data_IF_305266343602
#
_entry.id   IF_305266343602
#
_cell.length_a   1.000
_cell.length_b   1.000
_cell.length_c   1.000
_cell.angle_alpha   90.00
_cell.angle_beta   90.00
_cell.angle_gamma   90.00
#
_symmetry.space_group_name_H-M   'P 1'
#
loop_
_entity.id
_entity.type
_entity.pdbx_description
1 polymer ?
#
# COMPACT_ATOMS: atom_id res chain seq x y z
N UNK A 1 2.10 -0.68 -15.29
CA UNK A 1 2.99 -1.65 -14.61
C UNK A 1 3.41 -2.81 -14.98
N UNK A 2 4.24 -3.76 -15.02
CA UNK A 2 3.99 -5.11 -16.09
C UNK A 2 2.89 -6.14 -15.54
N UNK A 3 1.52 -6.01 -16.25
CA UNK A 3 1.09 -7.39 -15.89
C UNK A 3 1.54 -8.82 -15.64
N UNK A 4 1.12 -9.29 -14.97
CA UNK A 4 1.65 -10.71 -14.92
C UNK A 4 3.09 -10.73 -13.81
N UNK A 5 3.80 -9.99 -13.57
CA UNK A 5 4.95 -10.01 -13.25
C UNK A 5 4.97 -9.84 -12.19
N UNK A 6 5.72 -10.12 -10.90
CA UNK A 6 5.29 -9.35 -9.39
C UNK A 6 6.36 -8.49 -9.16
N UNK A 7 5.78 -7.40 -8.34
CA UNK A 7 6.63 -5.96 -7.75
C UNK A 7 6.72 -6.00 -6.98
N UNK A 8 7.93 -5.33 -6.40
CA UNK A 8 8.50 -4.99 -4.95
C UNK A 8 7.90 -3.46 -4.77
N UNK A 9 7.02 -3.25 -4.02
CA UNK A 9 6.24 -1.89 -3.77
C UNK A 9 6.83 -1.31 -2.39
N UNK A 10 7.04 0.11 -2.30
CA UNK A 10 7.33 0.60 -1.29
C UNK A 10 6.69 1.57 -1.23
N UNK A 11 5.72 2.45 0.13
CA UNK A 11 5.22 3.60 0.29
C UNK A 11 5.65 4.21 1.95
N UNK A 12 5.85 5.29 2.28
CA UNK A 12 6.42 5.49 3.44
C UNK A 12 5.80 6.88 3.79
N UNK A 13 5.65 7.30 5.20
CA UNK A 13 5.33 7.85 6.00
C UNK A 13 5.95 9.82 5.53
N UNK A 14 5.16 10.77 5.38
CA UNK A 14 5.76 12.08 5.39
C UNK A 14 6.84 12.45 6.54
N UNK A 15 7.78 12.61 5.73
CA UNK A 15 8.81 13.21 7.03
C UNK A 15 9.69 12.00 7.97
N UNK A 16 8.55 10.58 7.19
CA UNK A 16 9.64 9.30 8.31
C UNK A 16 8.15 9.34 9.72
N UNK A 17 7.61 10.44 9.44
CA UNK A 17 6.58 9.57 10.75
C UNK A 17 5.76 8.36 10.82
N UNK A 18 4.92 8.60 11.70
CA UNK A 18 4.93 6.69 12.04
C UNK A 18 3.45 7.33 11.46
N UNK A 19 2.97 5.67 10.65
CA UNK A 19 1.86 5.15 9.97
C UNK A 19 0.98 4.36 10.66
N UNK A 20 1.35 3.66 11.61
CA UNK A 20 0.70 2.82 12.08
C UNK A 20 1.45 3.20 14.12
N UNK A 21 0.25 3.50 14.81
CA UNK A 21 0.23 4.05 15.88
C UNK A 21 -0.24 2.86 16.89
N UNK A 22 -1.49 2.34 16.67
CA UNK A 22 -1.85 0.97 17.25
C UNK A 22 -2.38 0.14 16.49
N UNK A 23 -2.77 -0.86 17.32
CA UNK A 23 -2.71 -2.63 16.04
C UNK A 23 -3.94 -2.35 15.42
N UNK A 24 -4.74 -1.16 15.74
CA UNK A 24 -6.05 -1.40 15.00
C UNK A 24 -5.70 -0.73 13.66
N UNK A 25 -4.41 0.16 13.52
CA UNK A 25 -4.00 0.67 11.96
C UNK A 25 -3.73 -0.07 11.08
N UNK A 26 -3.05 -1.09 11.78
CA UNK A 26 -2.74 -2.54 11.11
C UNK A 26 -3.25 -3.27 10.27
N UNK A 27 -4.63 -3.82 11.39
CA UNK A 27 -6.02 -4.57 10.54
C UNK A 27 -6.62 -3.51 9.73
N UNK A 28 -7.13 -2.60 9.96
CA UNK A 28 -8.06 -1.56 9.36
C UNK A 28 -7.58 -1.89 7.87
N UNK A 29 -5.51 -1.49 7.64
CA UNK A 29 -4.64 -1.20 6.44
C UNK A 29 -4.89 -2.47 5.51
N UNK A 30 -4.65 -3.72 6.61
CA UNK A 30 -4.84 -5.48 5.80
C UNK A 30 -6.01 -5.37 5.42
N UNK A 31 -7.11 -4.97 5.83
CA UNK A 31 -8.69 -4.96 5.68
C UNK A 31 -8.45 -4.41 4.27
N UNK A 32 -8.40 -3.32 4.16
CA UNK A 32 -8.30 -2.12 3.04
C UNK A 32 -7.67 -2.94 2.01
N UNK A 33 -6.00 -3.93 2.05
CA UNK A 33 -5.34 -3.87 1.25
C UNK A 33 -6.18 -5.03 0.48
N UNK A 34 -6.69 -5.91 1.39
CA UNK A 34 -7.38 -7.38 0.40
C UNK A 34 -8.62 -6.92 -0.25
N UNK A 35 -9.66 -5.88 0.27
CA UNK A 35 -10.44 -5.45 -0.70
C UNK A 35 -10.45 -4.88 -1.78
N UNK A 36 -8.84 -3.93 -1.79
CA UNK A 36 -8.19 -3.34 -2.87
C UNK A 36 -7.70 -4.21 -4.23
N UNK A 37 -7.29 -5.43 -3.53
CA UNK A 37 -6.58 -6.45 -3.95
C UNK A 37 -7.94 -7.43 -5.41
N UNK A 38 -9.14 -7.65 -4.36
CA UNK A 38 -9.68 -8.26 -4.59
C UNK A 38 -10.68 -7.13 -6.08
N UNK A 39 -11.04 -6.26 -5.21
CA UNK A 39 -11.73 -5.15 -6.47
C UNK A 39 -10.58 -4.74 -8.07
N UNK A 40 -9.27 -4.99 -7.97
CA UNK A 40 -8.39 -4.64 -8.97
C UNK A 40 -7.84 -5.51 -9.32
N UNK A 41 -7.76 -6.91 -8.71
CA UNK A 41 -7.28 -7.91 -9.52
C UNK A 41 -5.65 -7.78 -9.54
N UNK A 42 -5.38 -7.98 -8.33
CA UNK A 42 -3.85 -7.98 -7.90
C UNK A 42 -3.81 -9.02 -6.84
N UNK A 43 -2.93 -9.97 -7.30
CA UNK A 43 -2.37 -11.00 -5.87
C UNK A 43 -1.36 -10.52 -5.13
N UNK A 44 -1.50 -10.26 -3.57
CA UNK A 44 -0.60 -9.85 -3.01
C UNK A 44 -0.13 -11.22 -2.80
N UNK A 45 1.27 -11.70 -2.36
CA UNK A 45 2.24 -12.31 -2.19
C UNK A 45 3.36 -12.08 -0.65
N UNK A 46 3.42 -11.01 -0.30
CA UNK A 46 3.70 -10.84 0.64
C UNK A 46 3.65 -9.30 1.05
N UNK A 47 3.83 -9.13 2.85
CA UNK A 47 3.74 -7.83 2.69
C UNK A 47 5.12 -7.53 4.28
N UNK A 48 5.07 -6.70 4.30
CA UNK A 48 5.97 -6.40 5.40
C UNK A 48 5.00 -4.83 6.03
N UNK A 49 4.68 -4.25 7.34
CA UNK A 49 3.86 -3.22 7.63
C UNK A 49 5.26 -2.74 8.96
N UNK A 50 5.84 -1.99 8.35
CA UNK A 50 6.72 -1.12 9.46
C UNK A 50 6.61 0.11 9.97
N UNK A 51 6.27 0.65 11.12
CA UNK A 51 5.58 1.74 12.13
C UNK A 51 5.45 2.57 10.85
N UNK A 52 6.51 3.26 10.01
CA UNK A 52 6.23 4.58 8.83
C UNK A 52 7.10 3.98 7.29
N UNK A 53 6.19 2.59 7.43
CA UNK A 53 6.56 2.55 5.78
C UNK A 53 5.87 0.94 5.52
N UNK A 54 5.74 1.08 4.45
CA UNK A 54 4.93 -0.47 3.90
C UNK A 54 5.75 -1.19 2.69
N UNK A 55 6.27 -2.31 3.11
CA UNK A 55 6.37 -3.10 1.77
C UNK A 55 5.49 -4.07 1.28
N UNK A 56 4.98 -4.56 -0.24
CA UNK A 56 4.60 -5.37 -0.67
C UNK A 56 5.11 -5.77 -1.84
N UNK A 57 4.84 -6.92 -2.22
CA UNK A 57 5.00 -7.70 -3.24
C UNK A 57 3.82 -8.19 -4.15
N UNK A 58 3.59 -7.66 -5.06
CA UNK A 58 2.09 -7.15 -5.98
C UNK A 58 2.53 -7.67 -6.90
N UNK A 59 1.68 -8.77 -7.60
CA UNK A 59 1.51 -9.08 -9.07
C UNK A 59 0.36 -8.43 -9.81
N UNK A 60 -0.11 -7.45 -10.69
CA UNK A 60 -1.47 -7.36 -11.15
C UNK A 60 -1.81 -7.72 -12.27
N UNK A 61 -2.86 -7.88 -12.65
CA UNK A 61 -3.33 -8.92 -13.65
C UNK A 61 -3.45 -7.76 -14.86
N UNK A 62 -3.46 -6.41 -14.79
CA UNK A 62 -3.92 -5.51 -15.74
C UNK A 62 -2.55 -4.24 -15.25
N UNK A 63 -2.06 -3.59 -16.29
CA UNK A 63 -1.27 -2.58 -16.62
C UNK A 63 -1.59 -0.85 -15.31
N UNK A 64 -2.65 -1.15 -15.17
CA UNK A 64 -3.48 0.06 -14.11
C UNK A 64 -4.01 -0.61 -12.70
N UNK A 65 -4.32 -1.47 -12.63
CA UNK A 65 -4.49 -2.71 -11.34
C UNK A 65 -3.11 -2.06 -10.22
N UNK A 66 -1.79 -2.24 -10.38
CA UNK A 66 -1.53 -1.84 -9.12
C UNK A 66 -1.53 -0.30 -8.29
N UNK A 67 -1.96 0.60 -9.30
CA UNK A 67 -1.72 1.92 -9.30
C UNK A 67 -3.26 2.38 -8.57
N UNK A 68 -4.24 1.70 -9.24
CA UNK A 68 -5.91 1.99 -8.71
C UNK A 68 -5.74 1.00 -7.23
N UNK A 69 -5.19 -0.27 -7.01
CA UNK A 69 -5.13 -0.33 -5.24
C UNK A 69 -4.14 0.47 -4.59
N UNK A 70 -2.89 0.95 -5.12
CA UNK A 70 -2.25 1.56 -3.92
C UNK A 70 -3.48 3.50 -4.00
N UNK A 71 -4.17 3.78 -4.61
CA UNK A 71 -5.01 4.73 -4.29
C UNK A 71 -6.19 4.47 -3.55
N UNK A 72 -6.56 3.60 -3.79
CA UNK A 72 -7.48 2.72 -3.31
C UNK A 72 -7.32 3.01 -1.66
N UNK A 73 -6.27 2.28 -1.43
CA UNK A 73 -5.55 2.16 0.27
C UNK A 73 -5.45 3.21 0.45
N UNK A 74 -4.71 4.25 -0.42
CA UNK A 74 -4.18 5.49 0.38
C UNK A 74 -5.79 6.67 0.03
N UNK A 75 -6.63 6.64 -0.29
CA UNK A 75 -7.94 6.64 -0.20
C UNK A 75 -8.64 6.64 1.13
N UNK A 76 -8.65 5.22 1.27
CA UNK A 76 -8.98 4.74 2.79
C UNK A 76 -8.39 5.32 4.09
N UNK A 77 -6.93 4.29 4.05
CA UNK A 77 -5.97 4.48 5.20
C UNK A 77 -6.36 5.80 5.79
N UNK A 78 -5.82 6.94 4.40
CA UNK A 78 -5.49 8.84 4.89
C UNK A 78 -6.57 8.77 5.89
N UNK A 79 -8.15 8.78 5.29
CA UNK A 79 -8.85 9.29 5.71
C UNK A 79 -9.08 8.84 7.12
N UNK A 80 -9.39 7.37 7.57
CA UNK A 80 -9.39 6.87 8.64
C UNK A 80 -8.04 6.76 9.44
N UNK A 81 -6.61 7.49 9.22
CA UNK A 81 -5.61 7.50 10.28
C UNK A 81 -6.16 9.25 10.80
N UNK A 82 -6.11 9.88 9.84
CA UNK A 82 -6.70 11.93 10.02
C UNK A 82 -7.76 11.57 10.75
N UNK A 83 -8.76 10.87 11.01
CA UNK A 83 -10.44 11.43 11.81
C UNK A 83 -9.32 10.58 13.01
N UNK A 84 -9.24 9.06 13.11
CA UNK A 84 -8.44 8.37 14.36
C UNK A 84 -7.88 9.26 15.37
N UNK A 85 -6.89 9.67 14.53
CA UNK A 85 -5.86 10.73 15.29
C UNK A 85 -6.12 12.20 15.36
N UNK A 86 -7.11 13.19 14.79
CA UNK A 86 -7.20 14.09 14.22
C UNK A 86 -6.32 15.29 14.26
N UNK A 87 -6.07 14.70 12.86
CA UNK A 87 -5.17 15.00 12.03
C UNK A 87 -5.49 15.32 10.54
N UNK A 88 -5.05 16.17 9.62
CA UNK A 88 -5.27 16.82 8.44
C UNK A 88 -3.95 16.65 7.59
N UNK A 89 -4.33 16.61 6.37
CA UNK A 89 -3.10 16.79 5.37
C UNK A 89 -3.07 15.19 4.62
N UNK A 90 -1.67 15.21 3.84
CA UNK A 90 -1.06 13.88 3.48
C UNK A 90 -0.60 13.33 4.59
N UNK A 91 -0.62 11.53 4.85
CA UNK A 91 -0.16 11.22 5.61
C UNK A 91 1.61 10.49 4.60
N UNK A 92 1.34 9.97 3.29
CA UNK A 92 2.28 9.72 2.58
C UNK A 92 3.67 10.44 2.18
N UNK A 93 4.63 10.10 2.13
CA UNK A 93 5.56 10.58 1.47
C UNK A 93 5.50 10.67 -0.32
N UNK A 94 4.62 10.88 -0.89
CA UNK A 94 4.04 11.39 -1.91
C UNK A 94 3.57 10.07 -2.71
N UNK A 95 4.33 10.13 -3.87
CA UNK A 95 3.49 8.27 -4.64
C UNK A 95 4.78 7.04 -4.05
N UNK A 96 3.49 5.86 -4.10
CA UNK A 96 4.44 4.82 -3.70
C UNK A 96 5.56 4.66 -5.16
N UNK A 97 6.80 3.75 -4.81
CA UNK A 97 7.67 3.36 -5.48
C UNK A 97 7.31 1.94 -5.81
N UNK A 98 7.67 1.79 -6.88
CA UNK A 98 7.40 0.34 -7.77
C UNK A 98 8.78 -0.51 -8.26
N UNK A 99 9.50 -1.56 -8.34
CA UNK A 99 10.36 -1.99 -9.24
C UNK A 99 9.43 -4.09 -9.70
N UNK A 100 9.55 -4.01 -10.72
CA UNK A 100 9.13 -5.02 -11.15
C UNK A 100 10.51 -6.18 -10.76
N UNK A 101 10.16 -7.12 -9.65
CA UNK A 101 11.06 -8.28 -9.59
C UNK A 101 11.11 -9.54 -10.06
N UNK A 102 12.33 -9.37 -10.81
CA UNK A 102 13.06 -10.36 -11.67
C UNK A 102 13.64 -11.67 -11.27
N UNK A 103 13.77 -12.24 -11.90
CA UNK A 103 14.39 -13.91 -11.58
C UNK A 103 15.53 -13.71 -11.91
N UNK A 104 17.07 -13.27 -11.26
CA UNK A 104 17.88 -13.86 -12.03
C UNK A 104 17.94 -15.00 -12.29
N UNK A 105 17.95 -15.24 -13.61
CA UNK A 105 18.29 -17.03 -14.25
C UNK A 105 19.86 -16.58 -15.28
#
# INVERSE_FOLDING_TARGET
MLPGQPHHVIIRGNNRQAVFIADEDYRFYLDKLIESCDKHMCAVHSYVLMTNHVHLLVTPEKEDSLSKLMQMIGRFYVQYFNHRYRRTGGLWDGRFKSAPVDTCL
#
